data_IF_358266470993
#
_entry.id   IF_358266470993
#
_cell.length_a   1.000
_cell.length_b   1.000
_cell.length_c   1.000
_cell.angle_alpha   90.00
_cell.angle_beta   90.00
_cell.angle_gamma   90.00
#
_symmetry.space_group_name_H-M   'P 1'
#
loop_
_entity.id
_entity.type
_entity.pdbx_description
1 polymer ?
#
# COMPACT_ATOMS: atom_id res chain seq x y z
N UNK A 1 -23.61 -13.88 15.71
CA UNK A 1 -23.13 -14.18 14.22
C UNK A 1 -22.13 -12.93 14.15
N UNK A 2 -20.73 -13.40 14.06
CA UNK A 2 -19.21 -12.85 14.43
C UNK A 2 -19.33 -11.92 13.08
N UNK A 3 -19.21 -10.93 12.70
CA UNK A 3 -19.32 -10.32 11.79
C UNK A 3 -17.89 -10.26 11.26
N UNK A 4 -17.36 -10.62 10.45
CA UNK A 4 -15.68 -10.29 9.86
C UNK A 4 -15.55 -9.31 10.00
N UNK A 5 -14.32 -9.11 11.11
CA UNK A 5 -13.42 -7.68 10.47
C UNK A 5 -13.37 -6.80 9.48
N UNK A 6 -14.05 -5.18 9.68
CA UNK A 6 -13.72 -4.80 8.09
C UNK A 6 -12.08 -4.35 8.19
N UNK A 7 -11.59 -4.46 6.68
CA UNK A 7 -10.78 -4.06 6.29
C UNK A 7 -10.11 -2.88 5.55
N UNK A 8 -8.77 -2.56 6.30
CA UNK A 8 -8.53 -1.06 5.59
C UNK A 8 -7.17 -1.41 4.99
N UNK A 9 -6.77 -0.83 3.66
CA UNK A 9 -5.77 -0.95 2.60
C UNK A 9 -5.08 0.00 3.21
N UNK A 10 -3.92 0.25 3.56
CA UNK A 10 -2.44 1.06 3.87
C UNK A 10 -2.08 0.73 2.28
N UNK A 11 -1.53 1.55 1.76
CA UNK A 11 -0.62 1.46 0.59
C UNK A 11 0.91 2.47 1.44
N UNK A 12 1.82 1.48 1.22
CA UNK A 12 3.38 1.64 1.63
C UNK A 12 4.31 1.57 0.55
N UNK A 13 5.46 2.19 1.04
CA UNK A 13 6.69 2.82 0.05
C UNK A 13 7.67 2.56 1.11
N UNK A 14 8.91 2.09 0.39
CA UNK A 14 10.05 2.49 1.51
C UNK A 14 10.80 3.73 1.88
N UNK A 15 10.46 4.72 0.63
CA UNK A 15 11.02 6.07 0.68
C UNK A 15 9.86 6.89 1.66
N UNK A 16 8.74 6.66 1.77
CA UNK A 16 7.66 7.46 2.52
C UNK A 16 8.00 7.25 4.06
N UNK A 17 7.36 8.81 4.35
CA UNK A 17 7.01 9.18 5.86
C UNK A 17 6.15 8.08 6.32
N UNK A 18 6.17 7.24 7.51
CA UNK A 18 5.29 5.93 7.75
C UNK A 18 4.28 6.43 8.88
N UNK A 19 3.98 8.53 8.92
CA UNK A 19 3.16 8.76 9.53
C UNK A 19 1.41 8.34 8.89
N UNK A 20 1.23 8.03 7.50
CA UNK A 20 0.52 7.32 7.71
C UNK A 20 -0.28 5.79 7.89
N UNK A 21 0.97 4.94 8.34
CA UNK A 21 0.69 3.93 9.14
C UNK A 21 -0.06 4.08 10.68
N UNK A 22 0.43 5.11 11.18
CA UNK A 22 -0.09 5.58 12.44
C UNK A 22 -1.62 6.07 12.33
N UNK A 23 -1.51 6.74 11.63
CA UNK A 23 -3.02 7.45 11.18
C UNK A 23 -4.27 6.07 10.78
N UNK A 24 -3.81 5.44 10.19
CA UNK A 24 -4.52 4.02 9.38
C UNK A 24 -5.36 3.37 10.67
N UNK A 25 -3.70 3.15 11.49
CA UNK A 25 -3.75 2.06 12.67
C UNK A 25 -4.57 2.74 13.92
N UNK A 26 -4.77 3.96 14.08
CA UNK A 26 -5.61 4.65 14.65
C UNK A 26 -6.66 4.33 14.59
N UNK A 27 -6.89 5.05 12.92
CA UNK A 27 -8.48 4.65 12.47
C UNK A 27 -9.27 3.12 12.25
N UNK A 28 -8.54 2.00 12.30
CA UNK A 28 -8.59 0.46 11.76
C UNK A 28 -8.91 0.62 13.61
N UNK A 29 -8.06 0.72 14.33
CA UNK A 29 -8.40 0.28 16.07
C UNK A 29 -10.22 1.07 16.28
N UNK A 30 -10.30 2.32 15.87
CA UNK A 30 -11.78 2.80 16.40
C UNK A 30 -12.66 2.29 15.44
N UNK A 31 -12.43 1.42 14.21
CA UNK A 31 -13.91 0.76 13.12
C UNK A 31 -13.96 -0.56 13.55
N UNK A 32 -12.70 -0.96 14.51
CA UNK A 32 -12.53 -2.50 14.76
C UNK A 32 -12.19 -2.97 13.28
N UNK A 33 -11.41 -2.89 12.53
CA UNK A 33 -10.99 -3.35 11.24
C UNK A 33 -9.65 -4.14 11.47
N UNK A 34 -9.21 -4.91 10.67
CA UNK A 34 -7.71 -5.27 10.01
C UNK A 34 -7.04 -4.22 9.36
N UNK A 35 -5.72 -3.83 9.76
CA UNK A 35 -5.15 -3.35 8.45
C UNK A 35 -4.30 -3.82 7.91
N UNK A 36 -4.00 -3.86 6.85
CA UNK A 36 -3.89 -4.72 5.26
C UNK A 36 -1.89 -3.41 4.91
N UNK A 37 -1.30 -4.01 4.94
CA UNK A 37 -0.07 -2.93 4.20
C UNK A 37 0.25 -3.42 3.17
N UNK A 38 0.25 -2.44 2.25
CA UNK A 38 0.29 -2.96 0.72
C UNK A 38 1.78 -2.14 0.28
N UNK A 39 2.58 -3.33 -0.14
CA UNK A 39 3.46 -2.08 -1.07
C UNK A 39 3.33 -3.01 -2.78
N UNK A 40 3.73 -1.94 -3.38
CA UNK A 40 3.72 -2.65 -4.89
C UNK A 40 4.94 -2.17 -5.83
N UNK A 41 6.23 -2.76 -6.36
CA UNK A 41 7.16 -2.96 -6.91
C UNK A 41 7.03 -2.26 -8.12
N UNK A 42 7.20 -1.21 -8.36
CA UNK A 42 6.79 -0.79 -10.03
C UNK A 42 7.34 -1.04 -11.06
N UNK A 43 9.38 -1.98 -10.37
CA UNK A 43 9.59 -2.11 -11.84
C UNK A 43 9.50 -3.45 -11.85
N UNK A 44 8.82 -3.99 -11.64
CA UNK A 44 8.35 -5.72 -12.19
C UNK A 44 7.08 -5.48 -12.50
N UNK A 45 6.48 -7.36 -12.70
CA UNK A 45 5.03 -7.02 -13.18
C UNK A 45 4.41 -8.42 -12.85
N UNK A 46 3.46 -8.61 -12.10
CA UNK A 46 2.51 -9.58 -11.67
C UNK A 46 2.66 -11.07 -13.00
N UNK A 47 3.67 -12.11 -12.65
CA UNK A 47 3.34 -13.40 -13.90
C UNK A 47 2.62 -14.46 -13.03
N UNK A 48 2.19 -14.60 -12.12
CA UNK A 48 1.26 -15.49 -11.62
C UNK A 48 0.69 -14.40 -9.96
N UNK A 49 -0.52 -15.18 -9.66
CA UNK A 49 -0.91 -14.72 -8.31
C UNK A 49 -1.99 -16.51 -8.02
N UNK A 50 -0.82 -16.64 -6.44
CA UNK A 50 -1.20 -18.02 -6.00
C UNK A 50 -2.39 -18.04 -5.10
N UNK A 51 -2.79 -18.71 -4.56
CA UNK A 51 -4.46 -19.56 -3.90
C UNK A 51 -4.28 -18.55 -2.50
N UNK A 52 -2.89 -18.27 -2.13
CA UNK A 52 -2.59 -17.98 -0.67
C UNK A 52 -2.67 -16.22 -0.85
N UNK A 53 -2.45 -15.54 -2.38
CA UNK A 53 -2.28 -14.22 -2.29
C UNK A 53 -1.29 -13.84 -2.46
N UNK A 54 -0.06 -14.76 -2.93
CA UNK A 54 0.88 -14.51 -2.79
C UNK A 54 1.70 -14.09 -4.17
N UNK A 55 2.05 -13.53 -4.66
CA UNK A 55 2.40 -12.93 -5.86
C UNK A 55 4.05 -13.75 -6.85
N UNK A 56 3.79 -14.15 -7.86
CA UNK A 56 5.36 -14.00 -8.47
C UNK A 56 5.29 -13.13 -9.59
N UNK A 57 6.40 -12.97 -9.70
CA UNK A 57 6.60 -11.28 -10.44
C UNK A 57 8.25 -11.22 -10.94
N UNK A 58 8.14 -11.10 -12.14
CA UNK A 58 9.06 -10.71 -13.21
C UNK A 58 9.51 -9.55 -13.38
N UNK A 59 10.65 -8.69 -13.82
CA UNK A 59 11.73 -7.61 -14.10
C UNK A 59 10.66 -6.72 -15.38
N UNK A 60 10.45 -5.76 -15.53
CA UNK A 60 10.39 -5.04 -16.22
C UNK A 60 11.56 -5.48 -17.51
N UNK A 61 12.39 -5.20 -17.26
CA UNK A 61 13.74 -5.10 -17.88
C UNK A 61 13.79 -6.73 -18.62
N UNK A 62 13.86 -6.67 -19.67
CA UNK A 62 13.87 -8.28 -20.61
C UNK A 62 15.22 -9.17 -21.06
N UNK A 63 16.04 -8.25 -19.91
CA UNK A 63 17.51 -8.67 -19.98
C UNK A 63 17.66 -9.52 -18.72
N UNK A 64 17.22 -9.19 -17.47
CA UNK A 64 16.57 -10.09 -16.17
C UNK A 64 15.99 -11.57 -16.28
N UNK A 65 16.42 -12.52 -16.43
CA UNK A 65 15.57 -13.80 -16.58
C UNK A 65 15.48 -14.00 -14.82
N UNK A 66 14.41 -13.61 -13.92
CA UNK A 66 14.01 -14.04 -12.61
C UNK A 66 12.57 -13.72 -12.22
N UNK A 67 11.78 -14.96 -12.32
CA UNK A 67 10.80 -14.81 -11.75
C UNK A 67 10.63 -15.65 -10.29
N UNK A 68 10.28 -14.80 -9.52
CA UNK A 68 10.44 -15.39 -7.67
C UNK A 68 9.24 -14.66 -7.59
N UNK A 69 8.95 -15.67 -6.41
CA UNK A 69 8.02 -14.88 -5.28
C UNK A 69 8.28 -13.04 -5.04
N UNK A 70 7.16 -12.28 -5.03
CA UNK A 70 7.52 -10.76 -4.53
C UNK A 70 7.84 -10.77 -3.17
N UNK A 71 9.18 -10.62 -2.49
CA UNK A 71 9.18 -10.62 -1.30
C UNK A 71 8.67 -9.02 -0.48
N UNK A 72 8.41 -8.81 0.58
CA UNK A 72 7.89 -7.87 1.04
C UNK A 72 9.26 -7.16 1.32
N UNK A 73 9.66 -6.01 1.49
CA UNK A 73 11.11 -4.79 1.82
C UNK A 73 11.36 -5.57 3.38
N UNK A 74 12.16 -5.91 3.47
CA UNK A 74 12.44 -6.68 5.06
C UNK A 74 12.44 -5.32 5.92
N UNK A 75 13.07 -4.20 5.67
CA UNK A 75 13.21 -2.62 6.61
C UNK A 75 11.89 -2.02 6.47
N UNK A 76 10.78 -2.03 5.76
CA UNK A 76 9.60 -1.33 5.47
C UNK A 76 8.75 -2.54 6.54
N UNK A 77 8.94 -3.88 6.28
CA UNK A 77 8.84 -4.41 7.98
C UNK A 77 8.82 -4.46 9.13
N UNK A 78 9.89 -4.15 9.06
CA UNK A 78 10.39 -3.59 10.71
C UNK A 78 10.35 -2.35 11.08
N UNK A 79 10.12 -0.99 10.55
CA UNK A 79 9.38 -0.08 10.56
C UNK A 79 7.80 0.24 10.79
N UNK A 80 7.35 -0.70 9.74
CA UNK A 80 5.82 -0.90 9.90
C UNK A 80 5.57 -1.32 11.65
N UNK A 81 6.01 -2.37 12.07
CA UNK A 81 6.59 -3.43 13.41
C UNK A 81 6.37 -2.42 14.11
N UNK A 82 7.61 -1.46 14.14
CA UNK A 82 7.68 -0.52 15.38
C UNK A 82 6.62 0.38 15.91
N UNK A 83 5.91 0.86 14.78
CA UNK A 83 4.77 1.42 14.91
C UNK A 83 3.48 1.09 15.42
N UNK A 84 3.37 -0.71 14.52
CA UNK A 84 1.87 -0.57 14.53
C UNK A 84 2.08 -2.13 15.90
N UNK A 85 2.96 -2.75 15.88
CA UNK A 85 2.89 -3.47 17.35
C UNK A 85 2.49 -2.90 18.28
N UNK A 86 2.74 -1.61 18.89
CA UNK A 86 2.65 -1.21 20.58
C UNK A 86 1.07 -1.06 20.20
N UNK A 87 0.55 -1.01 19.23
CA UNK A 87 -1.19 -0.77 18.97
C UNK A 87 -2.11 -2.33 19.07
N UNK A 88 -3.21 -1.78 19.54
CA UNK A 88 -3.76 -2.66 19.49
C UNK A 88 -5.00 -3.10 18.17
N UNK A 89 -3.89 -2.98 17.00
CA UNK A 89 -4.63 -3.47 15.54
C UNK A 89 -4.07 -4.84 15.45
N UNK A 90 -4.94 -5.45 14.77
CA UNK A 90 -4.18 -6.85 13.45
C UNK A 90 -3.80 -6.68 12.39
N UNK A 91 -2.62 -6.46 11.68
CA UNK A 91 -2.15 -5.83 10.54
C UNK A 91 -1.58 -7.73 10.18
N UNK A 92 -1.34 -7.58 8.48
CA UNK A 92 -0.91 -7.65 7.95
C UNK A 92 -0.34 -7.22 6.47
N UNK A 93 0.98 -7.95 5.93
CA UNK A 93 1.46 -7.36 4.87
C UNK A 93 1.42 -7.99 3.55
N UNK A 94 1.39 -7.46 2.32
CA UNK A 94 1.22 -7.96 0.53
C UNK A 94 2.27 -7.40 -0.20
N UNK A 95 3.06 -8.05 -0.44
CA UNK A 95 4.08 -7.62 -1.64
C UNK A 95 3.39 -7.82 -2.67
N UNK A 96 3.18 -6.75 -3.75
CA UNK A 96 2.59 -6.87 -4.63
C UNK A 96 3.48 -5.84 -6.21
N UNK A 97 2.98 -6.33 -7.66
CA UNK A 97 4.64 -5.98 -8.38
C UNK A 97 3.15 -5.45 -9.57
N UNK A 98 3.70 -4.49 -10.08
CA UNK A 98 3.03 -3.79 -11.23
C UNK A 98 2.66 -1.91 -11.39
N UNK A 99 1.24 -1.67 -11.74
CA UNK A 99 0.74 -0.31 -11.54
C UNK A 99 0.42 -0.48 -9.99
N UNK A 100 0.53 0.90 -8.91
CA UNK A 100 0.85 0.83 -7.79
C UNK A 100 -0.65 1.53 -7.81
N UNK A 101 -1.73 2.27 -8.34
CA UNK A 101 -2.71 2.55 -8.36
C UNK A 101 -3.84 1.29 -8.63
N UNK A 102 -3.52 0.42 -10.07
CA UNK A 102 -4.17 -0.39 -10.14
C UNK A 102 -4.15 -1.49 -9.67
N UNK A 103 -3.22 -1.94 -8.78
CA UNK A 103 -2.84 -3.33 -8.00
C UNK A 103 -3.17 -3.26 -6.44
N UNK A 104 -3.45 -1.97 -5.92
CA UNK A 104 -4.29 -1.07 -4.65
C UNK A 104 -5.75 -1.59 -4.99
N UNK A 105 -6.41 -1.19 -5.87
CA UNK A 105 -7.71 -1.17 -6.44
C UNK A 105 -7.83 -2.83 -6.55
N UNK A 106 -7.17 -3.34 -7.07
CA UNK A 106 -7.60 -4.80 -6.99
C UNK A 106 -7.49 -5.82 -5.81
N UNK A 107 -6.45 -5.68 -4.63
CA UNK A 107 -6.28 -5.89 -3.48
C UNK A 107 -7.23 -5.52 -2.49
N UNK A 108 -7.57 -4.08 -2.89
CA UNK A 108 -8.81 -3.62 -1.79
C UNK A 108 -10.19 -4.56 -2.19
N UNK A 109 -10.33 -4.55 -3.49
CA UNK A 109 -11.66 -5.43 -4.30
C UNK A 109 -11.73 -6.69 -3.63
N UNK A 110 -10.49 -7.58 -3.78
CA UNK A 110 -10.30 -8.92 -2.77
C UNK A 110 -10.31 -9.27 -1.53
N UNK A 111 -10.09 -8.28 -1.05
CA UNK A 111 -9.87 -8.25 0.44
C UNK A 111 -11.68 -7.76 0.92
N UNK A 112 -12.08 -7.02 0.23
CA UNK A 112 -13.30 -6.44 0.82
C UNK A 112 -13.23 -4.96 1.71
N UNK A 113 -12.11 -4.55 1.06
CA UNK A 113 -11.85 -3.02 1.97
C UNK A 113 -12.75 -2.25 1.81
N UNK A 114 -12.80 -1.66 3.44
CA UNK A 114 -14.19 -0.62 2.88
C UNK A 114 -13.14 0.42 2.84
N UNK A 115 -11.90 0.96 3.11
CA UNK A 115 -11.29 2.21 2.37
C UNK A 115 -9.41 1.97 1.78
N UNK A 116 -9.26 2.62 0.94
CA UNK A 116 -7.76 2.59 0.94
C UNK A 116 -7.06 3.83 1.21
N UNK A 117 -6.12 3.86 2.18
CA UNK A 117 -4.94 4.85 3.02
C UNK A 117 -4.00 4.77 2.01
N UNK A 118 -3.41 6.12 2.08
CA UNK A 118 -2.50 6.20 1.31
C UNK A 118 -1.84 7.39 1.91
N UNK A 119 -0.26 7.65 2.03
CA UNK A 119 0.16 8.86 2.44
C UNK A 119 0.96 9.79 1.02
N UNK A 120 0.49 10.88 1.48
CA UNK A 120 0.63 12.04 0.37
C UNK A 120 2.60 12.43 0.28
N UNK A 121 2.94 11.60 -0.92
CA UNK A 121 4.39 12.27 -1.20
C UNK A 121 4.90 13.81 -1.18
N UNK A 122 6.12 13.74 -0.31
CA UNK A 122 7.11 14.90 -0.13
C UNK A 122 7.11 15.31 -1.45
N UNK A 123 6.58 16.77 -1.76
CA UNK A 123 7.49 17.40 -3.32
C UNK A 123 9.24 17.36 -2.87
N UNK A 124 9.64 16.65 -4.22
CA UNK A 124 10.89 16.58 -3.83
C UNK A 124 11.46 17.59 -5.15
N UNK A 125 12.40 18.59 -5.21
CA UNK A 125 12.86 19.70 -5.60
C UNK A 125 13.11 18.69 -6.86
N UNK A 126 12.88 17.81 -7.52
CA UNK A 126 12.90 17.34 -9.04
C UNK A 126 11.63 17.08 -9.23
N UNK A 127 10.37 16.52 -8.78
CA UNK A 127 9.40 16.36 -8.84
C UNK A 127 8.91 17.78 -9.75
N UNK A 128 8.55 17.49 -11.39
CA UNK A 128 8.08 18.06 -12.26
C UNK A 128 6.44 18.13 -12.16
N UNK A 129 6.11 19.65 -12.63
CA UNK A 129 4.88 19.85 -12.57
C UNK A 129 3.59 18.72 -13.29
N UNK A 130 3.95 18.25 -13.88
CA UNK A 130 3.34 17.14 -14.21
C UNK A 130 3.37 16.14 -13.86
N UNK A 131 4.14 15.46 -12.95
CA UNK A 131 3.93 14.61 -11.51
C UNK A 131 3.15 14.93 -10.70
N UNK A 132 2.69 16.08 -10.17
CA UNK A 132 2.46 17.33 -9.42
C UNK A 132 1.08 16.85 -9.61
N UNK A 133 0.46 17.06 -10.98
CA UNK A 133 -0.92 17.11 -11.18
C UNK A 133 -1.66 15.82 -12.05
N UNK A 134 -0.62 14.77 -11.83
CA UNK A 134 -1.54 13.89 -13.31
C UNK A 134 -0.95 12.04 -12.66
N UNK A 135 0.03 12.50 -11.84
CA UNK A 135 1.07 11.30 -11.39
C UNK A 135 0.70 10.79 -10.22
N UNK A 136 0.00 10.98 -8.93
CA UNK A 136 -0.03 10.56 -7.78
C UNK A 136 -0.97 9.27 -7.63
N UNK A 137 -0.57 8.49 -6.59
CA UNK A 137 -1.55 7.14 -6.61
C UNK A 137 -2.70 7.43 -5.70
N UNK A 138 -2.56 8.42 -5.13
CA UNK A 138 -4.28 9.22 -4.32
C UNK A 138 -5.21 9.63 -5.57
N UNK A 139 -4.70 10.10 -6.49
CA UNK A 139 -5.30 10.78 -7.55
C UNK A 139 -5.76 10.01 -8.54
N UNK A 140 -5.25 8.84 -8.94
CA UNK A 140 -5.32 7.51 -9.41
C UNK A 140 -5.95 6.54 -9.14
N UNK A 141 -6.48 6.41 -7.69
CA UNK A 141 -7.25 5.59 -7.05
C UNK A 141 -8.97 6.21 -6.91
N UNK A 142 -8.61 7.60 -6.95
CA UNK A 142 -9.93 8.53 -6.32
C UNK A 142 -10.66 8.50 -7.97
N UNK A 143 -10.49 8.35 -9.16
CA UNK A 143 -10.52 8.00 -10.03
C UNK A 143 -11.29 7.09 -10.98
N UNK A 144 -10.30 6.36 -10.50
CA UNK A 144 -10.22 4.56 -10.93
C UNK A 144 -11.50 3.52 -9.99
N UNK A 145 -11.44 3.80 -9.09
CA UNK A 145 -12.06 2.99 -8.30
C UNK A 145 -13.45 3.91 -6.79
N UNK A 146 -14.16 3.11 -6.59
CA UNK A 146 -15.92 3.25 -6.07
C UNK A 146 -14.96 3.50 -4.72
N UNK A 147 -14.33 2.93 -3.74
CA UNK A 147 -13.61 3.25 -2.53
C UNK A 147 -13.18 4.43 -2.18
N UNK A 148 -14.17 4.54 -0.71
CA UNK A 148 -13.05 6.07 -0.32
C UNK A 148 -11.51 5.90 -0.11
N UNK A 149 -10.85 7.16 -1.02
CA UNK A 149 -9.54 6.96 -0.23
C UNK A 149 -9.23 8.33 0.99
N UNK A 150 -8.51 7.98 1.52
CA UNK A 150 -7.95 8.75 2.23
C UNK A 150 -6.50 9.05 2.50
N UNK A 151 -6.14 10.02 2.30
CA UNK A 151 -4.90 10.43 1.88
C UNK A 151 -4.54 11.35 3.13
N UNK A 152 -3.24 10.74 3.79
CA UNK A 152 -2.65 11.35 4.94
C UNK A 152 -1.12 12.46 4.91
N UNK A 153 -1.37 13.06 5.03
CA UNK A 153 -0.42 14.20 4.37
C UNK A 153 1.50 14.31 5.37
N UNK A 154 2.34 14.23 5.12
CA UNK A 154 3.61 13.62 5.38
C UNK A 154 3.77 14.92 6.37
N UNK A 155 4.41 14.00 7.21
CA UNK A 155 4.48 15.06 8.70
C UNK A 155 5.28 15.77 8.64
N UNK A 156 5.08 17.11 8.74
CA UNK A 156 5.65 18.19 9.14
C UNK A 156 7.19 18.47 9.98
N UNK A 157 8.36 18.46 9.34
CA UNK A 157 9.33 18.84 10.59
C UNK A 157 9.46 19.99 10.67
N UNK A 158 9.32 20.29 11.90
CA UNK A 158 9.54 21.96 11.81
C UNK A 158 10.97 22.78 11.53
#
# INVERSE_FOLDING_TARGET
MTERPGVLLLGVCPEQDLAAAAQAAALAEQLGAELHCAWVDPARYTVQRLADGTVRSAPIDPEVQDQDVQPFPELLRRDLATILEPLAVVWRTHALAGNPSAELSALAERLGARMIVVGARRPSLRTSLHELLGGSVAAQLARCQLLPVLVVPAAQHP
#
